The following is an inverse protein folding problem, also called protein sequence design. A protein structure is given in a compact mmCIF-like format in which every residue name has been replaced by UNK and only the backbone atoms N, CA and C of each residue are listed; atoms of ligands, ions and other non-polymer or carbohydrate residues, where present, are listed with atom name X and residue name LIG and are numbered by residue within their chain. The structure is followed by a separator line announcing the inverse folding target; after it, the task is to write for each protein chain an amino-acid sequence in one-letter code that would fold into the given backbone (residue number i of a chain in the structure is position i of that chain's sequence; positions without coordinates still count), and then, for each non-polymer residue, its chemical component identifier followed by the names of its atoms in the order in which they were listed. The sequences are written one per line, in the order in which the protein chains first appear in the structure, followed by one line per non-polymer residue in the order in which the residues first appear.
data_IF_789585366314
#
_entry.id   IF_789585366314
#
_cell.length_a   1.000
_cell.length_b   1.000
_cell.length_c   1.000
_cell.angle_alpha   90.00
_cell.angle_beta   90.00
_cell.angle_gamma   90.00
#
_symmetry.space_group_name_H-M   'P 1'
#
loop_
_entity.id
_entity.type
_entity.pdbx_description
1 polymer ?
#
# COMPACT_ATOMS: atom_id res chain seq x y z
N UNK A 1 26.12 -7.18 -3.91
CA UNK A 1 25.50 -6.10 -2.91
C UNK A 1 23.92 -5.37 -3.92
N UNK A 2 23.98 -5.62 -5.04
CA UNK A 2 23.08 -5.11 -5.61
C UNK A 2 21.26 -5.97 -5.36
N UNK A 3 21.41 -7.13 -4.95
CA UNK A 3 20.36 -7.96 -4.90
C UNK A 3 19.99 -7.81 -3.68
N UNK A 4 20.47 -7.96 -2.56
CA UNK A 4 19.79 -7.18 -1.25
C UNK A 4 19.35 -5.80 -0.98
N UNK A 5 19.87 -4.69 -2.00
CA UNK A 5 19.29 -3.48 -2.52
C UNK A 5 17.88 -3.89 -2.63
N UNK A 6 17.70 -4.33 -3.39
CA UNK A 6 16.29 -4.46 -4.75
C UNK A 6 15.45 -5.72 -4.20
N UNK A 7 16.22 -6.34 -2.96
CA UNK A 7 15.07 -7.94 -2.37
C UNK A 7 13.74 -7.24 -1.90
N UNK A 8 13.23 -6.18 -1.61
CA UNK A 8 12.32 -5.44 -0.91
C UNK A 8 10.92 -5.25 -2.53
N UNK A 9 12.07 -4.42 -3.16
CA UNK A 9 10.95 -4.08 -4.71
C UNK A 9 10.61 -5.57 -5.37
N UNK A 10 11.04 -6.55 -5.47
CA UNK A 10 11.31 -7.80 -5.89
C UNK A 10 9.74 -8.49 -5.19
N UNK A 11 10.12 -8.59 -3.66
CA UNK A 11 9.17 -8.82 -2.91
C UNK A 11 7.93 -8.20 -3.42
N UNK A 12 7.57 -6.64 -3.16
CA UNK A 12 6.69 -6.00 -3.29
C UNK A 12 5.92 -6.23 -4.98
N UNK A 13 7.04 -5.95 -5.91
CA UNK A 13 6.76 -6.46 -7.45
C UNK A 13 5.91 -7.46 -7.47
N UNK A 14 6.10 -9.12 -7.09
CA UNK A 14 5.68 -10.40 -7.00
C UNK A 14 4.55 -9.83 -6.28
N UNK A 15 4.47 -9.07 -4.96
CA UNK A 15 2.84 -9.12 -4.29
C UNK A 15 1.79 -7.99 -5.22
N UNK A 16 2.15 -6.97 -5.87
CA UNK A 16 1.56 -6.43 -6.59
C UNK A 16 0.97 -7.32 -8.24
N UNK A 17 1.71 -8.41 -8.39
CA UNK A 17 1.40 -8.87 -9.80
C UNK A 17 0.50 -10.09 -9.10
N UNK A 18 0.47 -10.98 -8.35
CA UNK A 18 0.12 -11.56 -7.36
C UNK A 18 -1.33 -11.37 -7.27
N UNK A 19 -1.43 -10.03 -6.71
CA UNK A 19 -2.71 -9.41 -6.59
C UNK A 19 -3.51 -8.93 -7.59
N UNK A 20 -3.01 -8.33 -8.49
CA UNK A 20 -3.57 -7.79 -9.30
C UNK A 20 -4.16 -9.62 -10.28
N UNK A 21 -3.24 -10.29 -10.79
CA UNK A 21 -3.61 -11.22 -11.43
C UNK A 21 -4.60 -11.88 -10.61
N UNK A 22 -4.76 -11.96 -9.18
CA UNK A 22 -5.97 -12.76 -8.39
C UNK A 22 -6.75 -11.98 -8.43
N UNK A 23 -7.02 -10.69 -8.25
CA UNK A 23 -7.70 -9.64 -8.61
C UNK A 23 -9.60 -9.99 -9.70
N UNK A 24 -9.69 -10.46 -9.30
CA UNK A 24 -11.41 -10.75 -9.86
C UNK A 24 -12.68 -10.12 -9.17
N UNK A 25 -12.91 -9.45 -10.06
CA UNK A 25 -14.28 -8.39 -9.84
C UNK A 25 -14.16 -7.11 -10.15
N UNK A 26 -13.57 -6.43 -10.34
CA UNK A 26 -13.47 -4.59 -10.98
C UNK A 26 -12.52 -4.38 -12.58
N UNK A 27 -12.90 -3.97 -12.86
CA UNK A 27 -12.21 -3.39 -13.93
C UNK A 27 -10.78 -2.46 -13.57
N UNK A 28 -9.62 -2.73 -13.45
CA UNK A 28 -8.61 -2.42 -13.04
C UNK A 28 -8.27 -1.24 -12.92
N UNK A 29 -8.54 -0.59 -14.35
CA UNK A 29 -8.26 1.58 -14.48
C UNK A 29 -9.66 1.80 -14.55
N UNK A 30 -10.92 1.67 -14.57
CA UNK A 30 -11.68 2.24 -14.59
C UNK A 30 -12.87 1.81 -13.75
N UNK A 31 -13.62 2.68 -13.28
CA UNK A 31 -14.82 2.79 -12.47
C UNK A 31 -15.90 3.02 -13.10
N UNK A 32 -16.96 1.60 -12.53
CA UNK A 32 -18.41 1.90 -12.94
C UNK A 32 -19.37 2.60 -11.83
N UNK A 33 -18.60 2.96 -10.48
CA UNK A 33 -18.62 3.53 -9.60
C UNK A 33 -19.60 4.77 -9.60
N UNK A 34 -20.45 5.84 -9.17
CA UNK A 34 -21.21 6.67 -9.22
C UNK A 34 -19.95 7.80 -8.84
N UNK A 35 -18.49 7.55 -9.07
CA UNK A 35 -17.73 8.48 -8.62
C UNK A 35 -16.47 7.83 -10.26
N UNK A 36 -16.49 7.78 -11.47
CA UNK A 36 -16.09 6.82 -12.09
C UNK A 36 -14.41 7.66 -12.11
N UNK A 37 -14.02 8.98 -11.70
CA UNK A 37 -13.03 9.59 -11.79
C UNK A 37 -11.91 8.89 -11.01
N UNK A 38 -12.37 8.79 -9.71
CA UNK A 38 -11.65 8.39 -8.70
C UNK A 38 -10.33 7.20 -8.34
N UNK A 39 -10.92 6.24 -9.19
CA UNK A 39 -10.03 4.89 -9.53
C UNK A 39 -9.22 5.07 -9.94
N UNK A 40 -8.88 5.91 -11.44
CA UNK A 40 -8.08 6.36 -12.10
C UNK A 40 -7.22 7.35 -11.74
N UNK A 41 -7.33 8.18 -10.35
CA UNK A 41 -6.83 9.27 -9.51
C UNK A 41 -5.89 8.48 -8.60
N UNK A 42 -6.56 7.38 -8.06
CA UNK A 42 -5.93 6.87 -7.08
C UNK A 42 -4.61 5.99 -7.84
N UNK A 43 -5.04 5.50 -8.95
CA UNK A 43 -3.67 4.83 -9.79
C UNK A 43 -2.17 5.58 -9.97
N UNK A 44 -2.78 6.97 -10.26
CA UNK A 44 -2.21 8.15 -10.99
C UNK A 44 -0.97 8.41 -9.51
N UNK A 45 -1.96 8.53 -8.31
CA UNK A 45 -0.66 8.60 -6.87
C UNK A 45 -0.16 7.59 -6.53
N UNK A 46 -0.82 6.15 -6.88
CA UNK A 46 -0.01 4.97 -6.59
C UNK A 46 1.03 5.00 -7.21
N UNK A 47 1.40 5.17 -8.99
CA UNK A 47 2.16 5.48 -9.67
C UNK A 47 3.52 6.24 -9.15
N UNK A 48 2.72 7.51 -8.90
CA UNK A 48 3.88 8.30 -8.76
C UNK A 48 4.62 8.45 -7.54
N UNK A 49 3.48 7.78 -6.30
CA UNK A 49 4.31 7.27 -4.59
C UNK A 49 4.76 6.24 -5.31
N UNK A 50 4.90 5.23 -5.86
CA UNK A 50 6.04 3.83 -6.22
C UNK A 50 6.93 4.26 -7.08
N UNK A 51 7.12 5.26 -8.00
CA UNK A 51 8.27 5.90 -8.64
C UNK A 51 9.33 6.51 -7.65
N UNK A 52 8.20 7.50 -6.75
CA UNK A 52 8.99 8.70 -6.28
C UNK A 52 9.58 7.38 -4.62
N UNK A 53 9.11 6.27 -4.61
CA UNK A 53 9.61 5.41 -3.46
C UNK A 53 10.56 5.21 -3.68
N UNK A 54 10.86 4.38 -4.72
CA UNK A 54 12.04 3.73 -5.59
C UNK A 54 12.93 4.68 -6.09
N UNK A 55 12.79 5.62 -6.46
CA UNK A 55 13.65 6.95 -6.69
C UNK A 55 14.61 7.13 -4.99
N UNK A 56 13.94 6.77 -3.66
CA UNK A 56 14.94 8.03 -2.83
C UNK A 56 15.11 6.48 -2.05
N UNK A 57 14.73 5.21 -2.51
CA UNK A 57 15.17 3.51 -2.13
C UNK A 57 16.67 3.37 -2.44
N UNK A 58 17.23 4.08 -4.25
CA UNK A 58 18.25 3.81 -4.58
C UNK A 58 19.12 5.05 -4.42
N UNK A 59 18.68 6.11 -3.23
CA UNK A 59 19.86 7.13 -2.43
C UNK A 59 20.17 7.05 -1.64
N UNK A 60 19.03 6.04 -0.54
CA UNK A 60 18.70 5.98 0.73
C UNK A 60 18.74 4.43 0.99
N UNK A 61 19.28 3.87 2.02
CA UNK A 61 18.98 2.68 2.92
C UNK A 61 17.27 2.92 4.13
N UNK A 62 16.41 2.46 3.38
CA UNK A 62 15.74 2.87 4.48
C UNK A 62 15.88 2.08 5.87
N UNK A 63 16.43 1.02 6.25
CA UNK A 63 16.56 0.57 7.78
C UNK A 63 17.44 1.12 8.72
N UNK A 64 18.99 1.94 7.83
CA UNK A 64 19.63 2.89 8.20
C UNK A 64 18.98 4.46 8.47
N UNK A 65 18.14 4.54 7.87
CA UNK A 65 17.28 5.71 8.18
C UNK A 65 16.29 5.56 9.33
N UNK A 66 15.75 4.39 8.86
CA UNK A 66 14.60 4.18 10.62
C UNK A 66 15.34 4.00 11.75
N UNK A 67 16.86 3.51 11.60
CA UNK A 67 17.22 3.20 12.72
C UNK A 67 17.84 4.75 12.83
N UNK A 68 18.25 5.71 12.14
CA UNK A 68 18.74 7.14 12.72
C UNK A 68 17.32 7.56 13.54
N UNK A 69 16.14 7.41 12.52
CA UNK A 69 14.66 8.42 13.25
C UNK A 69 14.25 7.87 14.35
N UNK A 70 14.34 6.69 14.89
CA UNK A 70 13.81 6.02 16.08
C UNK A 70 14.82 6.56 17.03
N UNK A 71 15.87 7.39 16.85
CA UNK A 71 16.85 7.64 18.19
C UNK A 71 15.75 8.96 18.23
N UNK A 72 15.34 9.70 17.81
CA UNK A 72 14.52 11.15 17.99
C UNK A 72 13.50 10.71 18.71
N UNK A 73 12.81 11.56 19.62
CA UNK A 73 11.35 11.45 20.21
C UNK A 73 10.30 11.64 18.68
N UNK A 74 11.02 12.67 17.86
CA UNK A 74 9.71 13.32 16.81
C UNK A 74 9.79 11.80 15.48
N UNK A 75 10.95 11.37 15.43
CA UNK A 75 10.87 10.65 14.52
C UNK A 75 9.96 8.74 15.42
N UNK A 76 10.00 8.86 16.54
CA UNK A 76 9.26 7.95 17.38
C UNK A 76 7.59 8.19 16.88
N UNK A 77 7.15 9.35 17.32
CA UNK A 77 5.91 9.52 17.21
C UNK A 77 5.67 9.46 15.91
N UNK A 78 6.32 9.96 14.96
CA UNK A 78 5.94 9.69 13.28
C UNK A 78 5.76 8.62 12.92
N UNK A 79 6.63 7.79 13.26
CA UNK A 79 6.39 5.92 13.23
C UNK A 79 4.91 5.48 14.30
N UNK A 80 4.86 5.91 15.27
CA UNK A 80 3.53 5.55 15.68
C UNK A 80 2.22 5.84 15.28
N UNK A 81 2.25 7.32 14.38
CA UNK A 81 1.37 7.86 13.75
C UNK A 81 0.49 7.34 12.61
N UNK A 82 2.02 6.99 11.85
CA UNK A 82 2.08 6.27 10.63
C UNK A 82 1.39 4.93 10.99
N UNK A 83 1.77 3.85 11.88
CA UNK A 83 1.20 2.66 11.94
C UNK A 83 -0.16 2.54 12.90
N UNK A 84 -0.55 3.93 13.16
CA UNK A 84 -1.88 4.06 13.90
C UNK A 84 -2.89 4.20 12.44
N UNK A 85 -2.60 4.92 11.79
CA UNK A 85 -3.28 5.12 10.33
C UNK A 85 -2.84 3.78 9.56
N UNK A 86 -2.63 3.31 9.59
CA UNK A 86 -2.16 1.83 8.77
C UNK A 86 -2.83 0.70 9.37
N UNK A 87 -2.98 0.84 10.51
CA UNK A 87 -4.15 0.22 11.29
C UNK A 87 -5.32 0.21 10.98
N UNK A 88 -5.86 1.58 10.95
CA UNK A 88 -7.22 1.63 10.60
C UNK A 88 -7.48 1.37 8.79
N UNK A 89 -6.40 1.38 8.03
CA UNK A 89 -6.03 0.96 6.71
C UNK A 89 -6.23 -0.72 6.69
N UNK A 90 -6.30 -1.24 7.69
CA UNK A 90 -5.82 -2.96 7.41
C UNK A 90 -7.38 -2.83 8.24
N UNK A 91 -7.73 -2.38 9.13
CA UNK A 91 -9.13 -2.25 9.87
C UNK A 91 -10.17 -1.99 8.35
N UNK A 92 -10.36 -1.20 7.57
CA UNK A 92 -10.76 -1.38 6.17
C UNK A 92 -10.60 -2.28 5.30
N UNK A 93 -9.57 -2.50 5.61
CA UNK A 93 -9.75 -4.15 4.39
C UNK A 93 -10.18 -5.27 4.75
N UNK A 94 -10.33 -5.48 6.23
CA UNK A 94 -11.03 -6.41 7.12
C UNK A 94 -12.31 -6.32 7.16
N UNK A 95 -13.30 -5.22 6.78
CA UNK A 95 -14.26 -4.80 6.77
C UNK A 95 -14.78 -4.84 5.52
N UNK A 96 -14.05 -4.70 4.20
CA UNK A 96 -14.34 -5.07 2.99
C UNK A 96 -14.16 -6.70 2.78
N UNK A 97 -13.15 -7.28 3.07
CA UNK A 97 -13.00 -8.60 2.30
C UNK A 97 -14.06 -9.51 2.99
N UNK A 98 -14.02 -8.94 4.64
CA UNK A 98 -14.84 -9.69 5.88
C UNK A 98 -13.96 -11.33 5.44
N UNK A 99 -12.51 -11.20 5.22
CA UNK A 99 -11.55 -12.56 5.74
C UNK A 99 -10.69 -12.59 5.94
N UNK A 100 -10.46 -12.72 7.23
CA UNK A 100 -9.24 -12.68 8.31
C UNK A 100 -8.34 -13.10 7.19
N UNK A 101 -7.74 -14.06 6.45
CA UNK A 101 -6.82 -14.50 6.24
C UNK A 101 -6.43 -13.99 4.97
N UNK A 102 -7.29 -13.13 4.13
CA UNK A 102 -7.20 -11.71 2.90
C UNK A 102 -6.41 -10.70 3.41
N UNK A 103 -6.73 -10.07 5.18
CA UNK A 103 -6.06 -9.54 5.82
C UNK A 103 -4.97 -9.44 6.04
N UNK A 104 -4.51 -10.69 6.45
CA UNK A 104 -3.23 -11.31 7.09
C UNK A 104 -2.40 -10.76 5.80
N UNK A 105 -2.98 -11.25 4.75
CA UNK A 105 -2.11 -11.31 3.45
C UNK A 105 -1.65 -9.92 3.09
N UNK A 106 -2.60 -8.96 2.96
CA UNK A 106 -2.22 -7.42 3.04
C UNK A 106 -1.44 -6.94 3.95
N UNK A 107 -1.83 -7.23 5.67
CA UNK A 107 -0.92 -6.90 6.51
C UNK A 107 0.65 -6.77 6.40
N UNK A 108 1.19 -7.67 5.40
CA UNK A 108 2.68 -8.58 5.49
C UNK A 108 3.01 -6.84 4.62
N UNK A 109 2.69 -6.74 3.14
CA UNK A 109 3.45 -5.98 2.74
C UNK A 109 2.81 -4.95 3.27
N UNK A 110 1.77 -4.09 3.70
CA UNK A 110 1.78 -2.90 4.28
C UNK A 110 2.24 -2.60 5.52
N UNK A 111 2.83 -3.42 6.44
CA UNK A 111 3.77 -3.26 7.68
C UNK A 111 5.15 -2.89 6.89
N UNK A 112 5.62 -3.30 5.86
CA UNK A 112 6.67 -3.19 4.91
C UNK A 112 6.56 -1.84 4.26
N UNK A 113 5.73 -1.88 3.54
CA UNK A 113 5.38 -0.52 2.88
C UNK A 113 4.94 0.48 2.78
N UNK A 114 3.94 0.11 3.98
CA UNK A 114 2.87 1.36 4.48
C UNK A 114 1.97 1.69 3.42
N UNK A 115 1.90 2.96 3.06
CA UNK A 115 1.21 3.71 2.45
C UNK A 115 1.01 3.38 0.64
N UNK A 116 1.92 2.50 0.54
CA UNK A 116 1.87 1.74 -0.91
C UNK A 116 1.21 1.16 -1.24
N UNK A 117 1.08 -0.28 0.17
CA UNK A 117 -0.18 -1.29 -0.11
C UNK A 117 -1.09 -1.07 0.00
N UNK A 118 -1.21 0.36 0.61
CA UNK A 118 -2.35 0.58 1.27
C UNK A 118 -3.28 1.19 -0.26
N UNK A 119 -2.77 1.72 -1.09
CA UNK A 119 -3.36 2.79 -2.30
C UNK A 119 -3.37 1.35 -3.22
N UNK A 120 -2.53 0.18 -3.35
CA UNK A 120 -2.84 -0.25 -3.97
C UNK A 120 -3.79 -0.95 -3.63
N UNK A 121 -4.33 -1.44 -2.45
CA UNK A 121 -5.35 -1.94 -1.98
C UNK A 121 -6.83 -1.03 -2.75
N UNK A 122 -6.42 0.11 -2.12
CA UNK A 122 -7.89 1.39 -2.86
C UNK A 122 -7.57 1.61 -3.96
N UNK A 123 -6.52 1.32 -5.40
CA UNK A 123 -7.20 1.03 -6.34
C UNK A 123 -7.42 -0.12 -6.70
N UNK A 124 -7.57 -1.82 -6.48
CA UNK A 124 -7.89 -2.32 -6.73
C UNK A 124 -9.08 -2.55 -6.31
N UNK A 125 -9.43 -2.26 -5.41
CA UNK A 125 -11.10 -2.36 -4.34
C UNK A 125 -12.14 -1.18 -4.44
N UNK A 126 -11.35 -0.20 -5.61
CA UNK A 126 -11.82 1.16 -5.30
C UNK A 126 -13.80 1.15 -5.57
N UNK A 127 -14.18 0.17 -6.32
CA UNK A 127 -16.15 0.03 -6.74
C UNK A 127 -16.33 -0.43 -5.20
N UNK A 128 -16.10 -1.51 -5.11
CA UNK A 128 -16.56 -1.90 -3.68
C UNK A 128 -16.51 -0.97 -2.52
N UNK A 129 -15.05 -0.25 -2.11
CA UNK A 129 -15.02 0.48 -1.30
C UNK A 129 -16.07 1.69 -1.22
N UNK A 130 -16.46 2.47 -2.31
CA UNK A 130 -17.32 2.89 -2.63
C UNK A 130 -18.49 2.86 -2.26
N UNK A 131 -18.66 1.74 -2.94
CA UNK A 131 -20.51 1.14 -2.42
C UNK A 131 -20.99 1.14 -1.05
N UNK A 132 -19.76 0.98 -0.18
CA UNK A 132 -20.35 1.47 1.13
C UNK A 132 -20.84 2.29 2.10
N UNK A 133 -20.63 3.72 1.17
CA UNK A 133 -20.95 5.07 0.91
C UNK A 133 -22.36 5.14 0.55
N UNK A 134 -22.85 4.57 -0.56
CA UNK A 134 -24.26 5.07 -1.40
C UNK A 134 -25.38 3.97 -1.47
#
# INVERSE_FOLDING_TARGET
MFLKRHALWVVFALFFATAVYTHSGEKLLLSDSQLPLGKPLIWLVFLGFVTYSYYCSMRENLFKTIGKMSKLHWGKQIGIDLYLGLFISVFIIYLNEGSILVTLLWLGPIVIFGNLATLLYLALNYDALIAHFL
#
